data_IF_768366638377
#
_entry.id   IF_768366638377
#
_cell.length_a   1.000
_cell.length_b   1.000
_cell.length_c   1.000
_cell.angle_alpha   90.00
_cell.angle_beta   90.00
_cell.angle_gamma   90.00
#
_symmetry.space_group_name_H-M   'P 1'
#
loop_
_entity.id
_entity.type
_entity.pdbx_description
1 polymer ?
#
# COMPACT_ATOMS: atom_id res chain seq x y z
N UNK A 1 11.37 -12.89 -24.01
CA UNK A 1 11.67 -12.18 -22.46
C UNK A 1 10.41 -10.90 -21.98
N UNK A 2 9.38 -10.73 -20.79
CA UNK A 2 8.72 -9.79 -20.58
C UNK A 2 8.95 -8.09 -20.88
N UNK A 3 10.57 -8.42 -19.50
CA UNK A 3 10.75 -6.89 -19.84
C UNK A 3 11.59 -6.32 -21.28
N UNK A 4 11.76 -6.73 -22.46
CA UNK A 4 12.05 -6.76 -23.52
C UNK A 4 11.17 -6.13 -24.23
N UNK A 5 9.88 -6.89 -24.05
CA UNK A 5 8.16 -7.19 -24.96
C UNK A 5 7.70 -6.21 -24.28
N UNK A 6 7.74 -5.39 -23.49
CA UNK A 6 7.07 -4.32 -22.42
C UNK A 6 8.16 -3.16 -22.63
N UNK A 7 9.24 -3.17 -22.82
CA UNK A 7 10.42 -2.01 -22.57
C UNK A 7 9.85 -1.68 -21.02
N UNK A 8 10.27 -3.12 -20.26
CA UNK A 8 10.22 -2.36 -19.04
C UNK A 8 11.48 -1.36 -18.57
N UNK A 9 11.10 -0.34 -17.61
CA UNK A 9 12.53 0.36 -16.95
C UNK A 9 13.60 -0.53 -15.97
N UNK A 10 14.47 -0.96 -16.33
CA UNK A 10 15.66 -1.77 -15.96
C UNK A 10 16.00 -1.06 -14.55
N UNK A 11 16.01 0.33 -14.71
CA UNK A 11 16.31 1.26 -13.40
C UNK A 11 15.76 1.13 -12.45
N UNK A 12 14.28 1.45 -13.14
CA UNK A 12 13.01 0.81 -12.08
C UNK A 12 12.80 -0.08 -11.05
N UNK A 13 12.96 -1.60 -12.19
CA UNK A 13 13.18 -2.44 -11.41
C UNK A 13 14.60 -3.12 -10.11
N UNK A 14 15.82 -2.26 -10.69
CA UNK A 14 16.56 -2.70 -9.72
C UNK A 14 16.04 -1.57 -8.36
N UNK A 15 15.76 -0.73 -8.56
CA UNK A 15 15.47 0.29 -7.43
C UNK A 15 14.46 -0.78 -6.54
N UNK A 16 13.78 -0.95 -7.10
CA UNK A 16 12.63 -2.15 -6.41
C UNK A 16 13.08 -3.16 -5.73
N UNK A 17 14.34 -3.72 -5.81
CA UNK A 17 15.32 -4.81 -5.57
C UNK A 17 15.72 -4.25 -4.71
N UNK A 18 16.68 -3.10 -4.93
CA UNK A 18 17.43 -2.56 -3.70
C UNK A 18 16.41 -1.95 -3.08
N UNK A 19 15.47 -1.45 -2.72
CA UNK A 19 14.19 -1.35 -1.36
C UNK A 19 14.10 -2.23 -0.66
N UNK A 20 13.75 -3.12 -1.50
CA UNK A 20 13.88 -4.31 -0.82
C UNK A 20 14.87 -5.22 0.16
N UNK A 21 16.03 -4.79 -0.07
CA UNK A 21 17.46 -4.76 1.30
C UNK A 21 16.62 -4.58 2.26
N UNK A 22 16.20 -3.34 2.76
CA UNK A 22 15.22 -3.28 3.94
C UNK A 22 14.63 -4.51 4.23
N UNK A 23 14.06 -5.56 4.27
CA UNK A 23 13.22 -6.27 4.49
C UNK A 23 14.24 -7.62 4.79
N UNK A 24 15.25 -7.10 4.42
CA UNK A 24 16.26 -8.47 5.30
C UNK A 24 16.79 -8.09 6.48
N UNK A 25 16.58 -7.07 6.84
CA UNK A 25 17.36 -6.15 8.48
C UNK A 25 16.25 -6.15 9.39
N UNK A 26 16.67 -5.97 10.58
CA UNK A 26 15.63 -5.78 11.51
C UNK A 26 15.47 -4.52 12.26
N UNK A 27 16.29 -3.48 11.22
CA UNK A 27 15.99 -1.69 11.78
C UNK A 27 14.71 -1.50 11.18
N UNK A 28 14.20 -0.81 11.97
CA UNK A 28 13.16 -0.13 12.35
C UNK A 28 13.33 1.32 10.94
N UNK A 29 11.90 0.88 10.60
CA UNK A 29 11.70 2.36 9.62
C UNK A 29 12.15 4.17 10.41
N UNK A 30 12.80 4.48 10.07
CA UNK A 30 13.51 5.84 11.08
C UNK A 30 12.30 7.18 11.03
N UNK A 31 11.29 6.91 9.82
CA UNK A 31 10.54 8.10 9.57
C UNK A 31 9.09 7.64 8.83
N UNK A 32 8.39 8.64 8.77
CA UNK A 32 7.31 8.71 7.27
C UNK A 32 7.47 8.70 6.37
N UNK A 33 8.62 9.89 6.10
CA UNK A 33 9.46 10.21 5.11
C UNK A 33 10.08 9.29 4.02
N UNK A 34 10.67 8.26 5.33
CA UNK A 34 11.39 7.38 4.43
C UNK A 34 10.41 5.73 4.24
N UNK A 35 9.69 5.97 5.16
CA UNK A 35 7.86 5.07 4.40
C UNK A 35 7.33 5.75 3.02
N UNK A 36 7.69 6.37 2.73
CA UNK A 36 7.29 7.21 1.62
C UNK A 36 8.15 7.23 0.93
N UNK A 37 9.30 7.28 0.36
CA UNK A 37 10.27 6.92 -0.26
C UNK A 37 10.51 5.28 -0.82
N UNK A 38 10.23 4.20 0.42
CA UNK A 38 10.57 3.09 0.68
C UNK A 38 8.91 2.75 -0.15
N UNK A 39 7.73 2.92 -0.19
CA UNK A 39 6.81 2.17 -0.87
C UNK A 39 6.39 3.13 -1.93
N UNK A 40 6.85 4.53 -2.05
CA UNK A 40 6.95 5.01 -3.80
C UNK A 40 7.92 3.81 -4.81
N UNK A 41 9.06 3.42 -4.22
CA UNK A 41 10.07 3.24 -4.84
C UNK A 41 9.72 1.25 -4.91
N UNK A 42 8.86 0.81 -4.22
CA UNK A 42 8.12 -0.56 -4.08
C UNK A 42 6.82 -0.70 -4.67
N UNK A 43 5.73 -0.72 -3.64
CA UNK A 43 4.57 -0.14 -4.10
C UNK A 43 4.02 0.45 -5.17
N UNK A 44 4.89 1.91 -5.25
CA UNK A 44 4.47 2.57 -6.40
C UNK A 44 4.98 1.98 -7.93
N UNK A 45 6.20 1.92 -7.91
CA UNK A 45 7.19 1.02 -8.81
C UNK A 45 6.01 -0.32 -9.79
N UNK A 46 5.49 -0.98 -8.67
CA UNK A 46 4.79 -2.17 -9.09
C UNK A 46 3.26 -1.96 -9.97
N UNK A 47 2.96 -0.34 -9.63
CA UNK A 47 1.75 0.40 -10.46
C UNK A 47 2.22 0.42 -11.57
N UNK A 48 3.42 1.14 -11.50
CA UNK A 48 3.97 1.82 -12.80
C UNK A 48 4.27 0.89 -13.84
N UNK A 49 4.87 0.00 -13.62
CA UNK A 49 5.17 -1.66 -14.17
C UNK A 49 3.86 -2.08 -14.71
N UNK A 50 3.03 -2.11 -13.77
CA UNK A 50 1.80 -2.46 -14.41
C UNK A 50 0.89 -1.93 -15.65
N UNK A 51 0.88 -0.60 -15.39
CA UNK A 51 0.62 0.60 -15.98
C UNK A 51 0.95 0.60 -17.99
N UNK A 52 2.84 0.19 -17.47
CA UNK A 52 3.77 0.61 -18.61
C UNK A 52 2.96 -0.81 -19.67
N UNK A 53 2.52 -2.08 -18.61
CA UNK A 53 2.26 -3.37 -19.47
C UNK A 53 1.53 -3.59 -20.50
N UNK A 54 0.31 -2.44 -19.45
CA UNK A 54 -1.04 -2.40 -19.78
C UNK A 54 -1.24 -1.31 -21.00
N UNK A 55 -0.45 -0.11 -21.50
CA UNK A 55 -0.84 1.19 -22.11
C UNK A 55 0.13 1.37 -22.80
N UNK A 56 1.37 0.69 -22.51
CA UNK A 56 2.78 1.10 -22.59
C UNK A 56 3.79 2.79 -22.11
N UNK A 57 4.33 3.19 -23.12
CA UNK A 57 4.63 4.39 -22.44
C UNK A 57 3.74 5.30 -21.75
N UNK A 58 3.46 5.89 -20.77
CA UNK A 58 2.51 7.11 -20.31
C UNK A 58 3.36 7.80 -19.71
N UNK A 59 3.20 9.26 -20.25
CA UNK A 59 3.86 10.45 -19.74
C UNK A 59 3.17 10.76 -18.40
N UNK A 60 3.52 11.56 -17.27
CA UNK A 60 2.85 12.40 -16.22
C UNK A 60 1.63 11.08 -15.35
N UNK A 61 2.23 10.00 -14.96
CA UNK A 61 1.48 9.18 -13.85
C UNK A 61 2.46 8.78 -12.89
N UNK A 62 3.29 9.58 -12.38
CA UNK A 62 4.07 9.03 -11.54
C UNK A 62 3.68 9.40 -10.10
N UNK A 63 2.89 10.62 -10.26
CA UNK A 63 2.49 11.16 -9.16
C UNK A 63 1.12 10.03 -8.76
N UNK A 64 0.53 10.15 -9.87
CA UNK A 64 -0.64 8.74 -9.44
C UNK A 64 0.02 7.42 -9.09
N UNK A 65 0.80 6.96 -9.43
CA UNK A 65 1.28 5.55 -9.40
C UNK A 65 2.10 5.52 -7.95
N UNK A 66 2.53 6.44 -6.93
CA UNK A 66 3.77 6.89 -5.98
C UNK A 66 1.76 7.13 -5.27
N UNK A 67 0.76 7.61 -4.99
CA UNK A 67 -0.35 7.89 -4.64
C UNK A 67 -0.88 6.18 -4.39
N UNK A 68 -1.10 5.70 -5.34
CA UNK A 68 -1.39 4.21 -5.49
C UNK A 68 -0.61 3.21 -4.67
N UNK A 69 0.96 3.72 -5.02
CA UNK A 69 1.60 2.90 -3.54
C UNK A 69 1.52 2.59 -2.25
N UNK A 70 1.42 4.39 -2.14
CA UNK A 70 0.99 4.72 -0.55
C UNK A 70 0.29 3.75 -0.01
N UNK A 71 -1.12 4.38 -0.56
CA UNK A 71 -2.29 3.73 -0.10
C UNK A 71 -2.36 2.26 0.25
N UNK A 72 -1.84 1.50 -0.97
CA UNK A 72 -1.76 0.25 -0.59
C UNK A 72 -0.85 -0.66 0.17
N UNK A 73 0.84 0.40 0.24
CA UNK A 73 1.29 -0.19 1.06
C UNK A 73 1.29 0.18 2.80
N UNK A 74 0.70 1.35 2.71
CA UNK A 74 0.35 1.82 4.51
C UNK A 74 -0.87 0.64 5.13
N UNK A 75 -1.53 0.77 3.96
CA UNK A 75 -2.88 -0.52 4.33
C UNK A 75 -2.02 -2.02 4.60
N UNK A 76 -1.59 -2.45 3.93
CA UNK A 76 -0.64 -3.55 3.75
C UNK A 76 0.27 -3.16 5.08
N UNK A 77 1.11 -2.93 5.51
CA UNK A 77 1.90 -2.20 6.42
C UNK A 77 1.08 -2.79 7.81
N UNK A 78 -0.26 -2.21 7.96
CA UNK A 78 -1.26 -2.36 9.22
C UNK A 78 -1.82 -3.77 9.29
N UNK A 79 -1.89 -4.78 7.68
CA UNK A 79 -2.36 -5.97 8.10
C UNK A 79 -1.48 -7.01 7.92
N UNK A 80 0.30 -6.55 7.95
CA UNK A 80 1.28 -7.50 8.01
C UNK A 80 1.49 -7.18 9.63
N UNK A 81 1.44 -6.18 10.44
CA UNK A 81 1.51 -6.15 11.67
C UNK A 81 1.83 -7.31 12.43
N UNK A 82 0.84 -8.00 12.48
CA UNK A 82 1.15 -9.82 13.54
C UNK A 82 2.17 -10.49 13.32
N UNK A 83 2.32 -10.78 11.60
CA UNK A 83 3.60 -11.10 11.12
C UNK A 83 4.90 -10.75 11.79
N UNK A 84 4.77 -9.14 11.28
CA UNK A 84 5.96 -8.53 11.09
C UNK A 84 6.31 -8.34 12.82
N UNK A 85 5.62 -8.19 13.51
CA UNK A 85 5.79 -8.09 15.02
C UNK A 85 6.14 -9.08 15.52
N UNK A 86 5.65 -10.28 15.25
CA UNK A 86 6.32 -11.88 15.32
C UNK A 86 7.64 -11.88 15.36
N UNK A 87 8.48 -11.43 14.42
CA UNK A 87 9.50 -11.35 13.25
C UNK A 87 10.22 -10.25 14.32
N UNK A 88 9.79 -9.15 15.63
CA UNK A 88 10.66 -7.90 15.56
C UNK A 88 11.01 -7.12 14.37
N UNK A 89 10.53 -7.20 13.06
CA UNK A 89 10.13 -6.02 12.21
C UNK A 89 9.25 -4.88 12.38
N UNK A 90 9.82 -4.01 12.30
CA UNK A 90 9.07 -2.52 12.51
C UNK A 90 9.15 -1.83 11.22
N UNK A 91 8.01 -1.97 10.40
CA UNK A 91 7.60 -0.87 9.25
C UNK A 91 7.08 0.28 10.15
N UNK A 92 6.83 0.57 10.97
CA UNK A 92 5.95 1.57 11.66
C UNK A 92 6.71 2.59 11.99
N UNK A 93 7.12 3.87 11.23
CA UNK A 93 8.10 4.80 11.59
C UNK A 93 8.56 5.29 12.61
N UNK A 94 9.35 5.17 13.54
CA UNK A 94 9.62 5.69 14.80
C UNK A 94 8.96 7.02 15.04
N UNK A 95 8.98 8.06 14.44
CA UNK A 95 8.77 9.52 14.42
C UNK A 95 6.90 9.44 14.50
N UNK A 96 6.45 8.38 13.82
CA UNK A 96 4.74 8.47 14.34
C UNK A 96 5.04 7.69 15.31
N UNK A 97 5.73 6.73 16.19
CA UNK A 97 5.56 6.20 16.91
C UNK A 97 6.30 6.60 18.35
N UNK A 98 7.03 7.96 18.14
CA UNK A 98 7.10 9.28 18.96
C UNK A 98 6.14 10.15 19.67
N UNK A 99 5.32 10.42 18.27
CA UNK A 99 4.79 11.27 18.42
C UNK A 99 2.94 10.93 19.00
N UNK A 100 3.15 9.37 19.23
CA UNK A 100 1.92 8.59 20.07
C UNK A 100 2.71 8.38 21.13
N UNK A 101 3.88 8.96 22.05
CA UNK A 101 4.35 8.30 23.16
C UNK A 101 4.67 6.78 23.07
N UNK A 102 4.75 6.01 22.03
CA UNK A 102 4.94 5.00 21.79
C UNK A 102 6.41 4.42 21.74
N UNK A 103 7.05 3.44 22.27
CA UNK A 103 8.36 3.04 21.65
C UNK A 103 8.17 1.80 20.80
N UNK A 104 9.22 1.00 20.82
CA UNK A 104 9.01 -0.43 19.53
C UNK A 104 8.13 -1.44 20.42
N UNK A 105 9.19 -1.86 21.77
CA UNK A 105 8.39 -3.05 22.77
C UNK A 105 7.33 -2.81 22.52
N UNK A 106 6.60 -1.83 22.78
CA UNK A 106 4.82 -1.42 22.92
C UNK A 106 4.73 -2.08 21.37
N UNK A 107 4.77 -1.99 20.53
CA UNK A 107 4.19 -2.98 19.22
C UNK A 107 4.72 -3.99 19.17
N UNK A 108 6.00 -4.49 19.95
CA UNK A 108 5.96 -5.66 19.58
C UNK A 108 5.71 -6.64 20.95
N UNK A 109 5.09 -6.57 22.04
CA UNK A 109 4.06 -6.96 22.56
C UNK A 109 2.42 -6.96 22.75
N UNK A 110 2.50 -6.62 21.00
CA UNK A 110 1.13 -6.94 20.46
C UNK A 110 -0.41 -6.90 21.47
N UNK A 111 0.05 -5.55 21.84
CA UNK A 111 -1.46 -5.15 23.30
C UNK A 111 -2.18 -4.67 22.23
N UNK A 112 -3.44 -4.57 21.95
CA UNK A 112 -4.47 -3.39 21.54
C UNK A 112 -4.77 -2.28 22.60
N UNK A 113 -3.63 -1.80 22.67
CA UNK A 113 -4.10 -0.34 23.42
C UNK A 113 -4.78 0.71 22.78
N UNK A 114 -5.48 1.82 23.68
CA UNK A 114 -5.55 2.91 22.87
C UNK A 114 -5.12 3.90 22.14
N UNK A 115 -4.08 3.91 22.28
CA UNK A 115 -3.09 4.80 22.08
C UNK A 115 -2.57 3.76 20.44
N UNK A 116 -1.90 2.59 20.48
CA UNK A 116 -2.11 1.65 19.32
C UNK A 116 -2.49 1.97 18.59
N UNK A 117 -4.30 1.86 18.78
CA UNK A 117 -5.52 2.10 18.26
C UNK A 117 -5.67 3.30 17.36
N UNK A 118 -4.92 4.30 18.45
CA UNK A 118 -4.98 5.98 17.38
C UNK A 118 -3.89 5.88 17.02
N UNK A 119 -3.30 5.65 16.88
CA UNK A 119 -2.16 5.28 15.78
C UNK A 119 -2.07 5.17 14.54
N UNK A 120 -2.61 3.61 14.57
CA UNK A 120 -2.97 2.85 13.46
C UNK A 120 -4.34 3.33 12.80
N UNK A 121 -5.32 4.44 13.62
CA UNK A 121 -6.24 5.18 12.75
C UNK A 121 -5.42 6.49 12.08
N UNK A 122 -4.60 6.71 12.72
CA UNK A 122 -4.08 7.74 11.73
C UNK A 122 -3.51 7.47 10.24
N UNK A 123 -2.37 6.55 10.43
CA UNK A 123 -1.91 5.33 9.35
C UNK A 123 -3.30 5.15 8.15
N UNK A 124 -4.29 4.31 8.85
CA UNK A 124 -5.45 4.56 8.09
C UNK A 124 -6.40 5.49 7.13
N UNK A 125 -6.20 6.75 7.57
CA UNK A 125 -6.43 8.65 7.57
C UNK A 125 -5.70 8.33 6.28
N UNK A 126 -4.34 8.57 6.61
CA UNK A 126 -3.57 8.43 5.47
C UNK A 126 -3.54 7.72 4.26
N UNK A 127 -3.81 6.51 4.37
CA UNK A 127 -3.86 4.88 3.15
C UNK A 127 -5.09 6.02 2.18
N UNK A 128 -5.88 6.46 3.48
CA UNK A 128 -7.76 6.94 2.84
C UNK A 128 -7.25 8.17 1.75
N UNK A 129 -6.49 9.12 2.28
CA UNK A 129 -6.32 10.59 1.45
C UNK A 129 -5.10 10.36 0.28
N UNK A 130 -4.70 9.18 0.49
CA UNK A 130 -3.22 9.27 -0.64
C UNK A 130 -4.83 7.90 -1.87
N UNK A 131 -5.72 7.24 -1.19
CA UNK A 131 -6.14 6.33 -1.99
C UNK A 131 -7.17 7.38 -2.98
N UNK A 132 -7.96 8.15 -2.10
CA UNK A 132 -8.69 8.92 -2.75
C UNK A 132 -8.50 10.50 -3.91
N UNK A 133 -7.12 11.00 -2.95
CA UNK A 133 -6.02 11.75 -4.69
C UNK A 133 -6.38 10.62 -5.70
N UNK A 134 -5.48 9.68 -5.13
CA UNK A 134 -5.19 8.73 -6.34
C UNK A 134 -6.96 8.52 -7.36
N UNK A 135 -7.69 7.99 -6.37
CA UNK A 135 -9.18 8.28 -7.76
C UNK A 135 -9.36 9.37 -8.37
N UNK A 136 -8.94 10.70 -7.89
CA UNK A 136 -9.26 12.22 -8.41
C UNK A 136 -7.94 12.06 -10.11
N UNK A 137 -6.42 12.04 -9.82
CA UNK A 137 -5.79 12.04 -10.62
C UNK A 137 -6.60 10.83 -11.85
N UNK A 138 -6.77 9.57 -11.33
CA UNK A 138 -7.06 8.35 -11.86
C UNK A 138 -8.64 9.27 -13.16
N UNK A 139 -9.09 10.10 -13.03
CA UNK A 139 -9.78 10.54 -13.75
C UNK A 139 -9.34 11.37 -14.73
N UNK A 140 -8.39 12.41 -14.71
CA UNK A 140 -7.66 12.77 -15.34
C UNK A 140 -6.67 12.33 -16.38
N UNK A 141 -6.09 11.36 -15.87
CA UNK A 141 -5.56 10.05 -16.43
C UNK A 141 -5.88 9.37 -17.67
N UNK A 142 -4.61 9.44 -18.55
CA UNK A 142 -4.93 8.41 -20.02
C UNK A 142 -5.98 7.08 -19.58
N UNK A 143 -7.57 6.92 -20.05
CA UNK A 143 -8.20 5.92 -19.89
C UNK A 143 -7.46 4.58 -19.57
N UNK A 144 -6.46 4.66 -20.56
CA UNK A 144 -5.91 3.11 -20.54
C UNK A 144 -4.94 2.19 -19.30
N UNK A 145 -4.63 3.43 -18.38
CA UNK A 145 -4.12 3.44 -17.52
C UNK A 145 -5.19 2.62 -15.81
N UNK A 146 -6.26 2.83 -16.22
CA UNK A 146 -7.24 2.20 -15.23
C UNK A 146 -7.04 0.98 -14.45
N UNK A 147 -6.99 -0.02 -15.53
CA UNK A 147 -7.07 -1.24 -15.09
C UNK A 147 -5.37 -1.86 -14.55
N UNK A 148 -4.71 -0.91 -14.67
CA UNK A 148 -3.59 -0.93 -13.80
C UNK A 148 -3.88 -0.83 -11.88
N UNK A 149 -4.98 -0.11 -12.46
CA UNK A 149 -5.23 0.38 -10.75
C UNK A 149 -6.14 -0.47 -10.22
N UNK A 150 -6.77 -1.57 -10.97
CA UNK A 150 -7.42 -2.68 -10.27
C UNK A 150 -7.40 -3.19 -9.39
N UNK A 151 -6.16 -3.49 -8.40
CA UNK A 151 -5.45 -3.48 -7.26
C UNK A 151 -6.51 -2.32 -5.99
N UNK A 152 -6.36 -1.19 -6.24
CA UNK A 152 -7.09 -0.32 -5.20
C UNK A 152 -8.54 -0.82 -4.67
N UNK A 153 -9.25 -1.46 -5.60
CA UNK A 153 -10.46 -2.30 -5.45
C UNK A 153 -10.88 -2.56 -4.00
N UNK A 154 -9.29 -3.28 -4.24
CA UNK A 154 -8.98 -3.85 -2.78
C UNK A 154 -8.87 -3.27 -1.30
N UNK A 155 -7.65 -2.15 -1.65
CA UNK A 155 -7.19 -1.37 -0.98
C UNK A 155 -8.58 -0.48 -0.34
N UNK A 156 -9.55 0.26 -1.13
CA UNK A 156 -10.93 0.32 -1.09
C UNK A 156 -11.93 -0.19 0.30
N UNK A 157 -12.24 -1.77 -0.57
CA UNK A 157 -12.64 -2.49 0.47
C UNK A 157 -12.20 -2.81 2.11
N UNK A 158 -10.85 -3.09 2.05
CA UNK A 158 -10.36 -3.53 2.91
C UNK A 158 -9.89 -1.74 4.16
N UNK A 159 -10.39 -1.02 3.57
CA UNK A 159 -9.82 0.63 4.70
C UNK A 159 -11.41 0.32 5.00
N UNK A 160 -12.94 0.34 4.08
CA UNK A 160 -13.83 0.17 4.20
C UNK A 160 -14.47 -0.93 5.86
N UNK A 161 -13.99 -2.10 5.59
CA UNK A 161 -13.99 -2.95 6.79
C UNK A 161 -13.16 -2.69 7.85
N UNK A 162 -11.76 -2.03 7.81
CA UNK A 162 -11.39 -1.97 8.74
C UNK A 162 -12.00 -0.07 9.98
N UNK A 163 -12.44 0.43 9.36
CA UNK A 163 -13.41 1.14 9.61
C UNK A 163 -14.37 0.38 10.57
N UNK A 164 -15.06 -0.42 10.14
CA UNK A 164 -16.43 -1.01 10.49
C UNK A 164 -16.31 -1.75 11.99
N UNK A 165 -14.69 -1.97 11.63
CA UNK A 165 -14.10 -3.19 12.96
C UNK A 165 -13.35 -2.46 13.40
N UNK A 166 -13.62 -1.35 14.26
CA UNK A 166 -12.47 -0.11 15.25
C UNK A 166 -12.40 -0.82 16.23
N UNK A 167 -12.81 -1.93 17.03
CA UNK A 167 -12.73 -2.53 17.75
C UNK A 167 -11.89 -3.87 17.93
N UNK A 168 -11.64 -4.46 16.47
CA UNK A 168 -11.12 -5.77 16.29
C UNK A 168 -9.46 -5.47 16.52
N UNK A 169 -8.83 -6.58 17.06
CA UNK A 169 -7.64 -6.90 17.53
C UNK A 169 -6.60 -6.58 16.26
N UNK A 170 -5.85 -5.32 16.19
CA UNK A 170 -5.05 -5.30 15.28
C UNK A 170 -4.13 -6.19 14.96
N UNK A 171 -3.64 -7.38 16.05
CA UNK A 171 -2.31 -7.76 16.37
C UNK A 171 -3.29 -9.46 15.82
N UNK A 172 -4.68 -9.76 15.52
CA UNK A 172 -4.59 -10.66 14.83
C UNK A 172 -4.69 -11.04 13.54
N UNK A 173 -4.21 -12.16 13.21
CA UNK A 173 -4.20 -12.01 11.50
C UNK A 173 -5.54 -12.10 10.98
N UNK A 174 -5.33 -11.26 9.75
CA UNK A 174 -6.97 -11.09 9.07
C UNK A 174 -7.10 -11.76 8.14
N UNK A 175 -8.12 -13.23 7.92
CA UNK A 175 -8.22 -13.95 6.90
C UNK A 175 -8.93 -13.30 5.74
N UNK A 176 -8.32 -13.78 5.13
CA UNK A 176 -9.08 -13.06 3.06
C UNK A 176 -9.39 -13.98 2.51
N UNK A 177 -10.78 -13.94 2.33
CA UNK A 177 -11.17 -15.33 1.75
C UNK A 177 -10.93 -14.79 -0.03
N UNK A 178 -10.08 -15.83 -0.63
CA UNK A 178 -9.98 -16.04 -1.82
C UNK A 178 -10.79 -15.68 -3.25
N UNK A 179 -11.99 -16.10 -2.77
CA UNK A 179 -13.73 -15.59 -3.34
C UNK A 179 -13.91 -14.25 -3.00
N UNK A 180 -14.00 -13.80 -2.41
CA UNK A 180 -14.49 -12.41 -1.75
C UNK A 180 -13.32 -11.28 -2.70
N UNK A 181 -12.47 -12.10 -2.70
CA UNK A 181 -11.22 -11.45 -3.57
C UNK A 181 -11.19 -10.78 -5.25
N UNK A 182 -11.23 -12.59 -5.49
CA UNK A 182 -11.60 -12.28 -6.94
C UNK A 182 -12.75 -11.80 -6.89
N UNK A 183 -14.33 -11.82 -6.46
CA UNK A 183 -15.55 -11.42 -6.43
C UNK A 183 -15.39 -9.50 -6.51
N UNK A 184 -14.31 -8.84 -5.44
CA UNK A 184 -14.10 -7.54 -5.52
C UNK A 184 -13.60 -7.50 -6.35
N UNK A 185 -12.27 -7.59 -7.18
CA UNK A 185 -11.72 -7.43 -8.48
C UNK A 185 -12.56 -7.50 -9.55
N UNK A 186 -13.50 -8.67 -9.73
CA UNK A 186 -14.27 -8.61 -10.76
C UNK A 186 -15.26 -8.03 -10.57
N UNK A 187 -16.05 -7.24 -10.16
CA UNK A 187 -16.99 -6.61 -9.86
C UNK A 187 -16.10 -5.25 -10.01
N UNK A 188 -14.60 -4.46 -9.86
CA UNK A 188 -14.19 -3.55 -9.92
C UNK A 188 -13.79 -3.45 -11.29
N UNK A 189 -13.50 -4.62 -11.82
CA UNK A 189 -13.14 -4.00 -13.59
C UNK A 189 -14.00 -4.15 -13.89
N UNK A 190 -15.79 -3.97 -13.85
CA UNK A 190 -16.62 -3.83 -14.77
C UNK A 190 -17.30 -2.19 -14.41
N UNK A 191 -16.79 -1.88 -12.79
CA UNK A 191 -16.94 -0.39 -12.75
C UNK A 191 -16.58 0.70 -13.46
N UNK A 192 -16.90 1.75 -14.00
CA UNK A 192 -16.39 2.91 -14.58
C UNK A 192 -15.07 3.52 -14.21
N UNK A 193 -14.92 3.11 -13.00
CA UNK A 193 -13.77 3.72 -11.96
C UNK A 193 -12.30 2.53 -12.53
N UNK A 194 -12.34 1.57 -12.72
CA UNK A 194 -11.57 0.72 -13.96
C UNK A 194 -11.27 0.73 -15.11
N UNK A 195 -12.43 0.59 -15.99
CA UNK A 195 -12.93 0.23 -17.45
C UNK A 195 -12.04 1.48 -18.40
N UNK A 196 -11.42 0.46 -18.77
CA UNK A 196 -11.25 1.36 -20.45
C UNK A 196 -12.58 2.46 -20.73
N UNK A 197 -12.76 3.47 -21.29
CA UNK A 197 -13.94 4.26 -21.99
C UNK A 197 -13.33 4.05 -23.60
#
# INVERSE_FOLDING_TARGET
MTVQRFALPVDRLTRLIDEHQFDLYNDPMPTMAALDGYLGDTRGALFALAARIVVGAVADIDHLVHHAGLAQGILHLIASLPRDGARRQLFIPLDLLARHGLGQEQVFAAKATPVIRAMLAELRGQARQHLDHTLELAREAPGGVRPALLPLALVSRDLVRAERRIDADPFQPQLRSRLATLWTLWRAARSPAFRER
#
